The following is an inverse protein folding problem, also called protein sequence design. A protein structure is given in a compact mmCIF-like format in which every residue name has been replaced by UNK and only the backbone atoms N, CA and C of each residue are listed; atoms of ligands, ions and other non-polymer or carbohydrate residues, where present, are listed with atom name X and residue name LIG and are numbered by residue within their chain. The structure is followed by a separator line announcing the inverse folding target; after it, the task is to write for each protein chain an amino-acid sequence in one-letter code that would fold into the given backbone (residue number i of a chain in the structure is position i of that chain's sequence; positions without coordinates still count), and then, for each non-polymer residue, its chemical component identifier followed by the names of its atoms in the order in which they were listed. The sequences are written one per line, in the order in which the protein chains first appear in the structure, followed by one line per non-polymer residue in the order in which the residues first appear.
data_IF_951809311100
#
_entry.id   IF_951809311100
#
_cell.length_a   1.000
_cell.length_b   1.000
_cell.length_c   1.000
_cell.angle_alpha   90.00
_cell.angle_beta   90.00
_cell.angle_gamma   90.00
#
_symmetry.space_group_name_H-M   'P 1'
#
loop_
_entity.id
_entity.type
_entity.pdbx_description
1 polymer ?
#
# COMPACT_ATOMS: atom_id res chain seq x y z
N UNK A 1 19.54 7.25 -28.66
CA UNK A 1 20.14 6.56 -27.48
C UNK A 1 21.19 5.47 -27.85
N UNK A 2 22.08 4.98 -27.49
CA UNK A 2 23.14 4.13 -27.77
C UNK A 2 22.68 3.14 -28.07
N UNK A 3 23.16 2.28 -28.90
CA UNK A 3 22.71 0.97 -29.20
C UNK A 3 23.02 -0.54 -27.92
N UNK A 4 24.07 0.25 -27.29
CA UNK A 4 24.60 -0.70 -26.11
C UNK A 4 23.51 -0.59 -24.93
N UNK A 5 23.02 0.83 -24.74
CA UNK A 5 21.96 1.22 -24.01
C UNK A 5 20.56 0.53 -24.28
N UNK A 6 20.24 0.42 -25.47
CA UNK A 6 19.40 -0.18 -25.67
C UNK A 6 18.63 -1.65 -25.42
N UNK A 7 20.21 -2.65 -25.85
CA UNK A 7 20.58 -3.73 -25.29
C UNK A 7 20.27 -4.70 -24.12
N UNK A 8 20.69 -3.07 -23.43
CA UNK A 8 21.07 -3.31 -21.72
C UNK A 8 19.58 -3.49 -20.98
N UNK A 9 19.02 -2.07 -21.53
CA UNK A 9 17.04 -2.22 -21.14
C UNK A 9 16.42 -3.34 -21.15
N UNK A 10 16.71 -4.17 -22.82
CA UNK A 10 16.12 -4.78 -22.99
C UNK A 10 16.79 -6.45 -22.50
N UNK A 11 17.62 -5.58 -21.86
CA UNK A 11 18.53 -7.17 -21.06
C UNK A 11 17.60 -7.68 -19.87
N UNK A 12 17.82 -6.09 -19.59
CA UNK A 12 17.11 -5.95 -17.87
C UNK A 12 15.58 -6.21 -18.14
N UNK A 13 14.41 -6.57 -18.88
CA UNK A 13 13.68 -6.66 -19.12
C UNK A 13 13.38 -8.31 -19.14
N UNK A 14 14.51 -8.80 -19.98
CA UNK A 14 14.56 -10.70 -20.10
C UNK A 14 14.85 -10.70 -18.63
N UNK A 15 15.86 -10.15 -18.14
CA UNK A 15 16.54 -11.06 -16.56
C UNK A 15 15.07 -11.05 -15.65
N UNK A 16 14.57 -9.75 -15.54
CA UNK A 16 13.32 -9.81 -14.69
C UNK A 16 12.38 -10.90 -14.85
N UNK A 17 12.27 -11.08 -16.19
CA UNK A 17 11.25 -12.10 -16.66
C UNK A 17 12.07 -13.62 -16.45
N UNK A 18 13.30 -13.77 -16.66
CA UNK A 18 13.88 -15.00 -16.24
C UNK A 18 13.85 -15.48 -14.68
N UNK A 19 13.68 -14.43 -13.78
CA UNK A 19 13.78 -14.34 -12.19
C UNK A 19 12.73 -14.62 -11.88
N UNK A 20 11.50 -14.16 -12.99
CA UNK A 20 10.16 -14.09 -12.22
C UNK A 20 9.35 -15.66 -12.36
N UNK A 21 9.85 -16.43 -13.41
CA UNK A 21 9.64 -17.71 -14.02
C UNK A 21 10.41 -19.16 -13.23
N UNK A 22 11.96 -17.86 -12.94
CA UNK A 22 12.79 -19.13 -11.94
C UNK A 22 11.68 -18.78 -10.58
N UNK A 23 11.28 -17.69 -10.20
CA UNK A 23 10.38 -17.72 -8.92
C UNK A 23 9.29 -18.89 -8.84
N UNK A 24 8.53 -18.86 -10.30
CA UNK A 24 7.24 -19.64 -10.89
C UNK A 24 7.60 -21.00 -10.04
N UNK A 25 9.29 -21.70 -10.82
CA UNK A 25 8.88 -22.77 -11.11
C UNK A 25 9.52 -22.94 -9.68
N UNK A 26 9.91 -22.27 -8.66
CA UNK A 26 10.54 -22.83 -7.11
C UNK A 26 9.73 -22.74 -6.38
N UNK A 27 8.27 -21.92 -6.56
CA UNK A 27 7.27 -21.80 -5.58
C UNK A 27 5.93 -22.75 -5.60
N UNK A 28 6.29 -23.73 -6.96
CA UNK A 28 5.81 -25.00 -7.22
C UNK A 28 5.52 -25.71 -6.50
N UNK A 29 6.99 -26.76 -6.04
CA UNK A 29 7.45 -27.70 -5.58
C UNK A 29 7.30 -26.91 -3.58
N UNK A 30 7.13 -26.26 -3.25
CA UNK A 30 6.61 -26.03 -2.42
C UNK A 30 5.08 -25.93 -1.64
N UNK A 31 4.30 -25.22 -2.81
CA UNK A 31 3.06 -25.76 -3.17
C UNK A 31 2.17 -27.11 -2.79
N UNK A 32 3.25 -28.00 -3.62
CA UNK A 32 3.12 -29.56 -3.48
C UNK A 32 3.35 -29.94 -2.42
N UNK A 33 4.42 -29.11 -1.47
CA UNK A 33 4.61 -30.14 -0.18
C UNK A 33 3.67 -29.81 0.40
N UNK A 34 3.06 -28.25 0.70
CA UNK A 34 2.20 -28.49 1.61
C UNK A 34 0.77 -28.90 1.50
N UNK A 35 0.36 -29.24 0.02
CA UNK A 35 -0.55 -29.99 -0.15
C UNK A 35 -0.43 -31.59 0.35
N UNK A 36 0.62 -31.95 0.07
CA UNK A 36 0.93 -33.10 0.53
C UNK A 36 0.93 -33.36 2.02
N UNK A 37 1.44 -32.12 3.05
CA UNK A 37 1.35 -32.67 4.54
C UNK A 37 -0.03 -32.54 4.79
N UNK A 38 -1.14 -31.54 3.87
CA UNK A 38 -2.61 -31.28 4.41
C UNK A 38 -2.60 -33.12 4.47
N UNK A 39 -2.80 -33.81 3.10
CA UNK A 39 -3.37 -34.93 2.87
C UNK A 39 -2.65 -36.05 3.91
N UNK A 40 -1.20 -35.68 4.46
CA UNK A 40 -0.67 -36.86 5.92
C UNK A 40 -1.13 -36.65 6.62
N UNK A 41 -2.00 -35.17 7.07
CA UNK A 41 -3.08 -34.89 8.43
C UNK A 41 -4.49 -35.99 8.02
N UNK A 42 -4.77 -35.72 7.15
CA UNK A 42 -6.23 -36.56 6.85
C UNK A 42 -6.22 -38.19 6.81
N UNK A 43 -4.61 -38.41 6.35
CA UNK A 43 -4.39 -39.67 6.52
C UNK A 43 -4.31 -39.86 8.03
N UNK A 44 -3.96 -39.46 9.00
CA UNK A 44 -3.45 -39.91 10.47
C UNK A 44 -5.11 -39.16 11.22
N UNK A 45 -6.08 -39.22 10.90
CA UNK A 45 -7.11 -38.85 11.31
C UNK A 45 -7.69 -40.04 10.59
N UNK A 46 -7.82 -40.71 9.61
CA UNK A 46 -8.30 -41.82 9.08
C UNK A 46 -7.69 -43.12 9.92
N UNK A 47 -6.46 -43.38 9.98
CA UNK A 47 -5.33 -44.30 10.89
C UNK A 47 -6.14 -44.08 12.50
N UNK A 48 -6.38 -43.07 13.12
CA UNK A 48 -7.02 -42.46 14.27
C UNK A 48 -7.76 -43.49 14.43
N UNK A 49 -8.99 -43.01 13.25
CA UNK A 49 -10.19 -43.67 13.76
C UNK A 49 -9.90 -45.35 13.51
N UNK A 50 -9.55 -45.75 12.72
CA UNK A 50 -9.17 -47.01 12.64
C UNK A 50 -8.88 -47.68 13.66
N UNK A 51 -7.36 -47.45 14.35
CA UNK A 51 -7.29 -47.70 15.64
C UNK A 51 -8.11 -47.83 16.48
N UNK A 52 -9.29 -46.90 16.63
CA UNK A 52 -9.96 -46.82 17.43
C UNK A 52 -11.15 -47.66 17.47
N UNK A 53 -11.34 -48.16 16.22
CA UNK A 53 -12.46 -49.46 15.92
C UNK A 53 -11.76 -50.60 16.48
N UNK A 54 -10.96 -51.11 16.32
CA UNK A 54 -9.77 -52.04 16.14
C UNK A 54 -9.34 -52.46 18.01
N UNK A 55 -9.67 -50.86 18.41
CA UNK A 55 -9.31 -50.97 20.40
C UNK A 55 -10.88 -51.45 20.28
N UNK A 56 -11.99 -50.95 20.11
CA UNK A 56 -12.99 -51.32 20.53
C UNK A 56 -13.75 -52.82 20.09
N UNK A 57 -12.86 -52.90 18.92
CA UNK A 57 -13.46 -54.41 18.88
C UNK A 57 -12.80 -55.47 19.40
N UNK A 58 -11.67 -55.50 19.80
CA UNK A 58 -10.64 -55.84 21.39
C UNK A 58 -11.61 -55.69 22.43
N UNK A 59 -12.32 -54.62 23.00
CA UNK A 59 -12.29 -54.57 24.08
C UNK A 59 -13.73 -55.44 24.32
N UNK A 60 -14.30 -55.37 22.91
CA UNK A 60 -15.89 -55.95 22.98
C UNK A 60 -15.47 -57.71 23.05
N UNK A 61 -14.42 -58.17 22.50
CA UNK A 61 -13.91 -60.07 22.44
C UNK A 61 -13.73 -60.12 23.88
N UNK A 62 -13.17 -59.04 24.75
CA UNK A 62 -12.47 -59.51 26.25
C UNK A 62 -13.91 -59.14 27.15
N UNK A 63 -15.23 -58.58 26.99
CA UNK A 63 -16.29 -58.43 27.59
C UNK A 63 -17.09 -59.98 27.50
N UNK A 64 -17.12 -60.25 25.93
CA UNK A 64 -17.49 -61.99 25.52
C UNK A 64 -16.89 -62.90 26.31
N UNK A 65 -15.20 -62.94 26.15
CA UNK A 65 -14.77 -63.72 26.91
C UNK A 65 -15.22 -64.06 28.69
N UNK A 66 -15.29 -62.86 28.72
CA UNK A 66 -15.70 -62.40 30.47
C UNK A 66 -16.90 -63.04 30.58
N UNK A 67 -18.27 -63.06 30.03
CA UNK A 67 -19.08 -63.40 29.98
C UNK A 67 -19.02 -65.18 30.11
N UNK A 68 -18.53 -65.39 28.92
CA UNK A 68 -18.25 -67.14 28.77
C UNK A 68 -17.61 -67.55 30.07
N UNK A 69 -16.89 -66.96 30.94
CA UNK A 69 -16.08 -67.10 32.03
C UNK A 69 -17.14 -67.35 33.47
N UNK A 70 -17.66 -66.30 33.40
CA UNK A 70 -18.92 -66.38 34.53
C UNK A 70 -20.18 -67.06 34.24
N UNK A 71 -20.44 -67.42 32.95
CA UNK A 71 -21.53 -68.59 32.75
C UNK A 71 -20.50 -69.68 33.29
N UNK A 72 -19.53 -70.26 32.62
CA UNK A 72 -18.61 -71.47 33.32
C UNK A 72 -19.09 -71.61 34.88
N UNK A 73 -18.59 -70.57 35.45
CA UNK A 73 -18.64 -70.48 37.33
C UNK A 73 -20.23 -70.53 37.87
N UNK A 74 -21.17 -70.26 36.83
CA UNK A 74 -22.63 -70.48 37.01
C UNK A 74 -23.10 -71.67 36.95
N UNK A 75 -22.75 -72.92 36.25
CA UNK A 75 -22.50 -74.07 35.68
C UNK A 75 -21.61 -74.53 36.58
N UNK A 76 -20.88 -74.40 37.35
CA UNK A 76 -20.30 -75.20 38.55
C UNK A 76 -20.84 -74.69 39.39
N UNK A 77 -21.04 -73.58 39.99
CA UNK A 77 -22.12 -73.64 41.32
C UNK A 77 -23.43 -74.05 41.50
N UNK A 78 -24.30 -74.36 40.35
CA UNK A 78 -24.79 -75.02 39.90
C UNK A 78 -24.97 -76.55 40.26
N UNK A 79 -24.12 -77.36 39.96
CA UNK A 79 -23.42 -78.30 40.07
C UNK A 79 -23.36 -78.30 41.47
N UNK A 80 -22.48 -77.77 42.53
CA UNK A 80 -21.89 -77.45 43.62
C UNK A 80 -23.20 -77.59 44.76
N UNK A 81 -24.23 -76.68 44.17
CA UNK A 81 -25.36 -76.57 45.07
C UNK A 81 -26.45 -77.23 44.94
N UNK A 82 -26.28 -78.86 44.07
CA UNK A 82 -26.49 -79.99 44.13
C UNK A 82 -26.10 -81.17 45.10
N UNK A 83 -25.27 -80.67 45.51
CA UNK A 83 -24.36 -81.69 46.38
C UNK A 83 -23.61 -81.23 48.02
N UNK A 84 -24.07 -80.01 47.75
CA UNK A 84 -23.78 -79.06 49.63
C UNK A 84 -25.12 -79.71 50.58
N UNK A 85 -24.92 -80.33 51.78
CA UNK A 85 -25.72 -80.59 52.48
C UNK A 85 -26.42 -79.65 53.70
N UNK A 86 -25.60 -78.68 53.93
CA UNK A 86 -26.12 -77.59 54.69
C UNK A 86 -26.75 -76.31 53.95
N UNK A 87 -27.86 -75.83 54.66
CA UNK A 87 -28.69 -74.98 54.05
C UNK A 87 -28.14 -73.45 53.91
N UNK A 88 -26.76 -73.46 55.01
CA UNK A 88 -26.18 -72.17 54.77
C UNK A 88 -24.80 -72.16 53.81
N UNK A 89 -24.34 -73.48 52.90
CA UNK A 89 -23.77 -73.76 51.90
C UNK A 89 -24.37 -73.32 50.65
N UNK A 90 -25.83 -73.75 50.81
CA UNK A 90 -26.26 -73.55 49.77
C UNK A 90 -26.96 -72.04 49.36
N UNK A 91 -27.49 -71.47 50.40
CA UNK A 91 -27.55 -69.93 50.14
C UNK A 91 -26.55 -69.15 49.77
N UNK A 92 -24.90 -69.79 50.35
CA UNK A 92 -23.91 -68.83 49.56
C UNK A 92 -23.62 -69.16 48.29
N UNK A 93 -23.67 -70.36 47.70
CA UNK A 93 -23.68 -70.83 46.47
C UNK A 93 -24.72 -70.19 45.88
N UNK A 94 -26.16 -70.02 46.10
CA UNK A 94 -27.08 -68.88 45.30
C UNK A 94 -26.64 -67.28 45.46
N UNK A 95 -26.41 -66.88 46.19
CA UNK A 95 -26.00 -65.96 46.61
C UNK A 95 -24.55 -65.42 45.57
N UNK A 96 -23.63 -66.52 45.03
CA UNK A 96 -22.28 -66.33 44.20
C UNK A 96 -23.36 -66.24 43.37
N UNK A 97 -24.12 -67.42 42.80
CA UNK A 97 -24.53 -67.61 41.14
C UNK A 97 -25.81 -65.62 40.92
N UNK A 98 -26.73 -65.59 41.98
CA UNK A 98 -27.28 -64.39 41.66
C UNK A 98 -26.13 -63.11 41.18
N UNK A 99 -24.98 -63.08 42.52
CA UNK A 99 -23.99 -61.99 42.07
C UNK A 99 -23.75 -62.47 40.54
N UNK A 100 -22.66 -63.27 39.99
CA UNK A 100 -22.38 -63.97 38.71
C UNK A 100 -23.60 -63.41 37.65
N UNK A 101 -24.54 -63.87 37.56
CA UNK A 101 -25.60 -63.58 36.75
C UNK A 101 -25.44 -61.73 36.71
N UNK A 102 -25.58 -60.87 37.92
CA UNK A 102 -25.39 -59.39 37.86
C UNK A 102 -24.14 -58.78 36.66
N UNK A 103 -23.48 -59.58 37.72
CA UNK A 103 -22.81 -59.06 36.91
C UNK A 103 -22.17 -59.50 35.17
N UNK A 104 -22.66 -60.69 34.52
CA UNK A 104 -23.41 -60.60 33.13
C UNK A 104 -24.04 -59.66 32.91
N UNK A 105 -25.14 -59.56 32.81
CA UNK A 105 -25.99 -58.30 32.74
C UNK A 105 -25.45 -56.86 32.63
N UNK A 106 -24.69 -56.41 33.78
CA UNK A 106 -23.99 -55.52 33.53
C UNK A 106 -22.92 -55.40 32.43
N UNK A 107 -22.31 -56.52 32.03
CA UNK A 107 -21.38 -56.44 31.11
C UNK A 107 -22.02 -56.75 30.04
N UNK A 108 -23.18 -57.64 29.72
CA UNK A 108 -23.86 -57.23 28.45
C UNK A 108 -24.02 -56.39 28.08
N UNK A 109 -24.98 -55.48 28.98
CA UNK A 109 -25.28 -53.47 28.95
C UNK A 109 -24.29 -52.70 28.51
N UNK A 110 -22.82 -53.23 28.70
CA UNK A 110 -20.97 -52.42 28.30
C UNK A 110 -21.26 -53.15 26.79
N UNK A 111 -21.49 -54.58 26.34
CA UNK A 111 -21.68 -54.65 24.99
C UNK A 111 -22.65 -53.94 24.10
N UNK A 112 -23.51 -53.46 24.56
CA UNK A 112 -24.03 -52.76 23.64
C UNK A 112 -24.43 -51.72 23.49
N UNK A 113 -23.87 -50.72 24.63
CA UNK A 113 -23.26 -49.37 24.74
C UNK A 113 -21.69 -49.24 23.53
N UNK A 114 -21.01 -50.18 23.53
CA UNK A 114 -19.76 -50.42 22.58
C UNK A 114 -20.35 -50.63 21.54
N UNK A 115 -21.60 -51.15 21.10
CA UNK A 115 -21.91 -51.95 19.61
C UNK A 115 -22.52 -50.52 18.91
N UNK A 116 -23.11 -49.36 19.63
CA UNK A 116 -23.81 -48.49 19.22
C UNK A 116 -22.89 -47.57 19.07
N UNK A 117 -21.47 -47.20 20.03
CA UNK A 117 -20.47 -46.54 19.52
C UNK A 117 -19.75 -47.51 18.70
N UNK A 118 -19.44 -48.48 18.27
CA UNK A 118 -18.80 -48.65 16.83
C UNK A 118 -19.74 -48.23 15.49
N UNK A 119 -20.87 -48.32 15.35
CA UNK A 119 -21.50 -48.20 14.24
C UNK A 119 -21.13 -46.59 14.21
N UNK A 120 -21.21 -45.65 15.45
CA UNK A 120 -20.86 -44.47 15.31
C UNK A 120 -19.62 -44.41 14.91
N UNK A 121 -18.08 -45.04 15.33
CA UNK A 121 -17.23 -44.99 14.74
C UNK A 121 -16.87 -45.69 13.37
N UNK A 122 -17.83 -46.73 12.47
CA UNK A 122 -17.44 -47.17 11.46
C UNK A 122 -18.68 -45.79 10.43
N UNK A 123 -19.42 -44.80 10.90
CA UNK A 123 -19.28 -43.96 10.11
C UNK A 123 -18.34 -42.85 10.33
N UNK A 124 -17.49 -42.53 11.15
CA UNK A 124 -16.56 -41.76 10.69
C UNK A 124 -15.51 -42.23 9.99
N UNK A 125 -15.29 -43.44 9.97
CA UNK A 125 -14.40 -44.18 9.01
C UNK A 125 -14.70 -43.89 7.69
N UNK A 126 -16.00 -44.03 7.48
CA UNK A 126 -16.45 -44.12 5.98
C UNK A 126 -16.35 -42.61 5.50
N UNK A 127 -16.90 -41.68 6.49
CA UNK A 127 -16.58 -40.47 6.32
C UNK A 127 -15.12 -39.85 5.94
N UNK A 128 -14.30 -40.20 6.62
CA UNK A 128 -12.81 -39.71 6.60
C UNK A 128 -12.29 -40.35 5.39
N UNK A 129 -12.53 -41.87 4.76
CA UNK A 129 -12.20 -42.20 3.69
C UNK A 129 -12.73 -41.87 2.28
N UNK A 130 -13.75 -41.14 2.11
CA UNK A 130 -14.41 -40.35 1.43
C UNK A 130 -13.79 -39.02 1.32
N UNK A 131 -13.35 -38.10 1.85
CA UNK A 131 -13.08 -37.14 2.52
C UNK A 131 -11.70 -37.34 1.90
N UNK A 132 -10.81 -38.08 2.44
CA UNK A 132 -9.35 -38.28 2.01
C UNK A 132 -9.43 -38.76 0.62
N UNK A 133 -10.68 -39.74 0.00
CA UNK A 133 -10.34 -39.65 -1.03
C UNK A 133 -10.59 -38.85 -2.36
N UNK A 134 -11.42 -37.86 -1.95
CA UNK A 134 -12.25 -36.71 -2.27
C UNK A 134 -10.72 -36.28 -2.89
N UNK A 135 -9.90 -35.77 -1.13
CA UNK A 135 -9.00 -35.04 -1.27
C UNK A 135 -7.75 -34.96 -2.48
N UNK A 136 -7.54 -36.44 -2.07
CA UNK A 136 -6.25 -37.29 -2.99
C UNK A 136 -6.88 -36.66 -4.74
N UNK A 137 -7.77 -36.62 -4.53
CA UNK A 137 -8.61 -36.81 -6.12
C UNK A 137 -7.88 -34.93 -7.12
N UNK A 138 -8.48 -34.04 -6.11
CA UNK A 138 -8.50 -32.87 -6.28
C UNK A 138 -6.47 -32.83 -6.36
N UNK A 139 -5.86 -33.37 -5.28
CA UNK A 139 -4.60 -32.54 -4.89
C UNK A 139 -3.88 -33.77 -6.38
N UNK A 140 -3.96 -34.46 -6.83
CA UNK A 140 -3.49 -35.29 -7.87
C UNK A 140 -3.63 -34.69 -9.01
N UNK A 141 -4.72 -33.87 -9.48
CA UNK A 141 -5.15 -32.81 -10.08
C UNK A 141 -4.45 -31.41 -10.43
N UNK A 142 -4.35 -30.70 -9.29
CA UNK A 142 -3.43 -29.74 -8.84
C UNK A 142 -2.30 -29.98 -8.95
N UNK A 143 -1.57 -31.04 -9.01
CA UNK A 143 0.03 -31.54 -9.10
C UNK A 143 0.30 -31.73 -10.19
N UNK A 144 -0.70 -32.51 -11.31
CA UNK A 144 -0.48 -32.40 -12.81
C UNK A 144 -0.58 -30.90 -13.38
N UNK A 145 -1.47 -30.37 -12.76
CA UNK A 145 -1.45 -28.86 -13.42
C UNK A 145 -0.18 -28.40 -13.28
N UNK A 146 0.27 -28.19 -12.15
CA UNK A 146 1.38 -27.59 -11.64
C UNK A 146 2.76 -28.14 -12.46
N UNK A 147 2.67 -29.75 -13.11
CA UNK A 147 3.86 -30.23 -13.39
C UNK A 147 3.54 -29.89 -14.95
N UNK A 148 2.50 -29.22 -15.34
CA UNK A 148 2.55 -28.98 -17.04
C UNK A 148 2.56 -27.69 -17.14
N UNK A 149 2.59 -26.67 -16.33
CA UNK A 149 2.92 -25.16 -16.43
C UNK A 149 4.09 -25.13 -15.87
N UNK A 150 4.69 -26.00 -14.67
CA UNK A 150 6.30 -25.76 -14.40
C UNK A 150 6.98 -26.39 -15.26
N UNK A 151 6.41 -27.14 -16.44
CA UNK A 151 6.95 -27.64 -17.96
C UNK A 151 7.09 -26.48 -19.35
N UNK A 152 5.98 -25.69 -19.19
CA UNK A 152 5.84 -24.66 -20.07
C UNK A 152 7.00 -23.66 -19.32
N UNK A 153 6.81 -23.48 -18.33
CA UNK A 153 7.56 -22.55 -17.70
C UNK A 153 9.14 -22.28 -17.84
N UNK A 154 9.49 -23.81 -17.94
CA UNK A 154 10.96 -24.19 -18.21
C UNK A 154 11.28 -24.29 -19.31
N UNK A 155 10.56 -24.50 -20.56
CA UNK A 155 10.39 -23.91 -21.88
C UNK A 155 10.63 -22.90 -22.38
N UNK A 156 9.78 -21.89 -21.69
CA UNK A 156 9.75 -20.51 -21.80
C UNK A 156 11.18 -19.64 -21.15
N UNK A 157 11.59 -20.05 -20.17
CA UNK A 157 12.90 -20.27 -19.36
C UNK A 157 14.23 -20.19 -20.30
N UNK A 158 14.14 -21.51 -21.25
CA UNK A 158 15.13 -21.77 -22.21
C UNK A 158 14.66 -20.15 -23.51
N UNK A 159 14.22 -20.31 -23.70
CA UNK A 159 13.65 -19.18 -24.80
C UNK A 159 14.13 -18.00 -24.24
N UNK A 160 13.77 -17.28 -22.93
CA UNK A 160 14.64 -16.38 -22.41
C UNK A 160 15.58 -16.25 -22.65
N UNK A 161 16.85 -17.33 -21.67
CA UNK A 161 17.93 -17.39 -21.62
C UNK A 161 19.06 -17.31 -23.11
N UNK A 162 18.26 -17.98 -24.14
CA UNK A 162 18.65 -17.56 -25.34
C UNK A 162 18.86 -16.06 -25.91
N UNK A 163 17.24 -15.61 -25.87
CA UNK A 163 17.23 -14.29 -25.98
C UNK A 163 18.13 -13.17 -25.18
N UNK A 164 19.02 -13.57 -23.62
CA UNK A 164 19.65 -12.69 -22.80
C UNK A 164 20.93 -13.09 -23.47
N UNK A 165 21.80 -14.47 -24.01
CA UNK A 165 22.70 -14.49 -24.18
C UNK A 165 22.98 -13.78 -25.75
N UNK A 166 21.83 -13.67 -26.81
CA UNK A 166 21.66 -12.53 -28.03
C UNK A 166 22.43 -11.28 -27.55
N UNK A 167 21.41 -10.90 -26.80
CA UNK A 167 21.16 -9.29 -26.24
C UNK A 167 22.57 -9.09 -25.40
N UNK A 168 23.44 -10.17 -24.82
CA UNK A 168 25.09 -9.54 -24.09
C UNK A 168 25.87 -9.62 -25.52
N UNK A 169 25.73 -10.13 -26.44
CA UNK A 169 26.75 -10.13 -27.54
C UNK A 169 26.82 -8.89 -27.88
N UNK A 170 25.43 -8.47 -28.04
CA UNK A 170 25.96 -7.41 -28.42
C UNK A 170 26.01 -5.90 -27.62
N UNK A 171 26.54 -6.03 -26.55
CA UNK A 171 27.30 -4.83 -25.29
C UNK A 171 28.64 -5.58 -25.13
N UNK A 172 29.41 -4.54 -24.65
CA UNK A 172 30.93 -4.05 -24.24
C UNK A 172 30.68 -4.84 -22.92
N UNK A 173 32.27 -6.29 -22.78
CA UNK A 173 32.15 -6.82 -22.19
C UNK A 173 32.82 -5.93 -20.66
N UNK A 174 33.32 -4.85 -20.80
CA UNK A 174 33.38 -4.21 -19.16
C UNK A 174 32.18 -3.32 -18.76
N UNK A 175 30.82 -3.23 -19.76
CA UNK A 175 30.01 -2.89 -19.29
C UNK A 175 28.89 -3.51 -18.61
N UNK A 176 28.91 -5.13 -19.45
CA UNK A 176 28.41 -5.93 -18.44
C UNK A 176 28.86 -6.80 -17.53
N UNK A 177 30.11 -6.62 -17.37
CA UNK A 177 30.97 -6.50 -15.75
C UNK A 177 30.27 -5.99 -14.92
N UNK A 178 29.94 -4.44 -14.90
CA UNK A 178 29.72 -3.71 -14.28
C UNK A 178 28.06 -3.87 -13.84
N UNK A 179 27.17 -4.01 -15.16
CA UNK A 179 25.72 -4.30 -15.28
C UNK A 179 25.83 -5.49 -14.01
N UNK A 180 26.23 -6.96 -14.34
CA UNK A 180 26.29 -7.86 -13.46
C UNK A 180 26.45 -7.76 -12.08
N UNK A 181 27.06 -7.16 -11.93
CA UNK A 181 28.11 -6.47 -10.39
C UNK A 181 26.88 -5.70 -9.79
N UNK A 182 25.99 -4.50 -10.59
CA UNK A 182 24.94 -4.21 -10.08
C UNK A 182 23.49 -4.67 -9.86
N UNK A 183 23.37 -6.06 -10.82
CA UNK A 183 22.08 -6.51 -11.10
C UNK A 183 22.16 -7.38 -9.37
N UNK A 184 23.68 -8.24 -9.26
CA UNK A 184 23.55 -8.93 -8.29
C UNK A 184 23.18 -8.28 -6.69
N UNK A 185 23.92 -7.09 -6.26
CA UNK A 185 23.51 -6.24 -5.63
C UNK A 185 22.36 -5.79 -5.32
N UNK A 186 22.24 -4.98 -6.24
CA UNK A 186 20.44 -4.31 -6.55
C UNK A 186 19.11 -4.53 -7.05
N UNK A 187 19.24 -6.31 -7.51
CA UNK A 187 18.35 -6.53 -8.80
C UNK A 187 18.64 -5.92 -9.64
N UNK A 188 18.84 -4.61 -10.06
CA UNK A 188 18.25 -3.90 -10.94
C UNK A 188 19.48 -3.06 -11.40
N UNK A 189 20.08 -3.28 -12.84
CA UNK A 189 21.10 -2.59 -13.29
C UNK A 189 21.15 -1.32 -13.82
N UNK A 190 20.13 -1.22 -14.23
CA UNK A 190 19.72 0.04 -14.83
C UNK A 190 18.67 1.48 -13.91
N UNK A 191 18.80 2.32 -14.57
CA UNK A 191 17.73 3.63 -13.61
C UNK A 191 17.83 4.40 -14.71
N UNK A 192 16.07 4.79 -15.06
CA UNK A 192 15.64 5.77 -15.64
C UNK A 192 16.19 7.40 -14.80
N UNK A 193 16.26 8.13 -15.35
CA UNK A 193 16.34 9.62 -14.86
C UNK A 193 15.00 10.54 -15.07
N UNK A 194 14.37 10.65 -14.31
CA UNK A 194 13.14 12.09 -14.56
C UNK A 194 13.46 13.03 -13.39
N UNK A 195 13.34 13.78 -14.02
CA UNK A 195 13.22 15.54 -12.88
C UNK A 195 14.69 15.90 -12.02
N UNK A 196 15.54 15.64 -12.82
CA UNK A 196 16.70 15.26 -12.57
C UNK A 196 17.09 14.36 -11.20
N UNK A 197 16.50 13.63 -10.97
CA UNK A 197 16.88 12.53 -10.13
C UNK A 197 17.26 11.20 -10.62
N UNK A 198 17.66 10.13 -10.31
CA UNK A 198 17.49 8.83 -10.31
C UNK A 198 16.48 8.13 -9.94
N UNK A 199 15.45 7.31 -10.39
CA UNK A 199 14.63 6.78 -10.17
C UNK A 199 14.75 5.64 -8.94
N UNK A 200 15.85 4.88 -8.99
CA UNK A 200 15.46 4.31 -8.75
C UNK A 200 16.67 4.17 -6.83
N UNK A 201 17.45 5.51 -7.06
CA UNK A 201 17.36 5.18 -5.81
C UNK A 201 16.89 7.01 -5.13
N UNK A 202 16.43 7.89 -5.56
CA UNK A 202 15.65 9.12 -5.85
C UNK A 202 16.45 10.55 -5.33
N UNK A 203 18.11 9.95 -6.04
CA UNK A 203 19.27 10.99 -5.26
C UNK A 203 18.81 11.98 -6.37
N UNK A 204 18.96 13.30 -6.17
CA UNK A 204 19.22 14.60 -7.48
C UNK A 204 20.28 14.61 -8.04
N UNK A 205 20.20 14.73 -9.18
CA UNK A 205 21.48 14.19 -9.82
C UNK A 205 22.07 15.78 -10.23
N UNK A 206 23.19 15.99 -10.39
CA UNK A 206 24.01 17.25 -10.96
C UNK A 206 23.83 17.89 -12.01
N UNK A 207 23.68 19.05 -12.53
CA UNK A 207 22.95 19.54 -13.64
C UNK A 207 23.93 19.01 -14.74
N UNK A 208 24.90 19.08 -14.37
CA UNK A 208 26.11 18.61 -15.68
C UNK A 208 25.77 16.73 -15.78
N UNK A 209 25.35 16.14 -14.67
CA UNK A 209 25.62 14.72 -15.17
C UNK A 209 24.05 14.17 -15.39
N UNK A 210 22.76 15.60 -15.39
CA UNK A 210 21.62 15.23 -16.23
C UNK A 210 21.78 15.37 -17.37
N UNK A 211 22.63 16.45 -17.68
CA UNK A 211 22.77 16.64 -19.65
C UNK A 211 23.38 15.58 -20.19
N UNK A 212 24.51 15.14 -19.24
CA UNK A 212 24.95 13.86 -20.08
C UNK A 212 24.19 12.49 -20.14
N UNK A 213 23.66 12.59 -19.44
CA UNK A 213 22.82 11.27 -19.44
C UNK A 213 21.57 11.36 -20.99
N UNK A 214 20.74 12.74 -20.45
CA UNK A 214 20.11 13.51 -21.73
C UNK A 214 20.68 13.67 -23.13
N UNK A 215 22.07 13.68 -22.91
CA UNK A 215 22.68 13.74 -24.63
C UNK A 215 22.91 12.18 -25.30
N UNK A 216 23.11 11.29 -24.29
CA UNK A 216 22.66 10.35 -24.73
C UNK A 216 23.98 9.49 -25.36
N UNK A 217 25.11 10.28 -25.51
CA UNK A 217 26.43 10.10 -26.37
C UNK A 217 27.37 9.14 -25.81
N UNK A 218 27.55 8.81 -24.08
CA UNK A 218 28.10 7.98 -23.30
C UNK A 218 27.13 7.33 -21.98
N UNK A 219 28.10 6.56 -21.84
CA UNK A 219 27.07 5.85 -20.64
C UNK A 219 27.23 6.41 -19.15
N UNK A 220 26.67 6.94 -18.60
CA UNK A 220 26.59 7.58 -17.63
C UNK A 220 26.16 6.40 -16.43
N UNK A 221 27.34 6.69 -15.38
CA UNK A 221 26.71 5.55 -13.84
C UNK A 221 26.25 6.76 -12.79
N UNK A 222 25.13 6.53 -12.22
CA UNK A 222 24.87 7.05 -10.60
C UNK A 222 26.28 6.68 -9.45
N UNK A 223 26.46 7.91 -9.10
CA UNK A 223 27.41 8.33 -8.07
C UNK A 223 27.17 7.18 -7.29
N UNK A 224 25.54 7.42 -6.50
CA UNK A 224 25.19 6.91 -5.06
C UNK A 224 25.08 5.23 -5.17
N UNK A 225 24.19 4.74 -6.51
CA UNK A 225 23.91 3.82 -6.60
C UNK A 225 24.30 2.68 -7.62
N UNK A 226 24.85 3.48 -8.29
CA UNK A 226 25.86 2.38 -9.50
C UNK A 226 25.30 1.78 -9.90
N UNK A 227 23.98 2.04 -10.31
CA UNK A 227 22.99 1.85 -11.68
C UNK A 227 23.49 2.98 -12.73
N UNK A 228 23.65 1.81 -13.81
CA UNK A 228 23.55 3.03 -15.74
C UNK A 228 22.38 3.77 -15.62
N UNK A 229 22.45 5.03 -16.09
CA UNK A 229 21.61 5.64 -16.50
C UNK A 229 21.24 6.06 -17.40
N UNK A 230 19.25 5.93 -17.73
CA UNK A 230 18.62 6.37 -19.29
C UNK A 230 18.23 7.21 -19.08
N UNK A 231 18.43 8.25 -20.01
CA UNK A 231 16.79 9.13 -20.34
C UNK A 231 16.11 8.72 -21.43
N UNK A 232 14.77 8.65 -20.91
CA UNK A 232 13.53 8.28 -21.61
C UNK A 232 12.65 9.96 -22.56
N UNK A 233 13.14 9.91 -23.61
CA UNK A 233 12.26 11.36 -23.65
C UNK A 233 10.72 11.48 -23.90
N UNK A 234 10.30 10.16 -24.10
CA UNK A 234 8.56 10.41 -24.13
C UNK A 234 8.05 10.40 -22.39
N UNK A 235 9.06 10.57 -21.54
CA UNK A 235 8.63 10.66 -20.24
C UNK A 235 9.17 11.84 -19.36
N UNK A 236 9.18 12.57 -20.54
CA UNK A 236 9.51 14.57 -19.91
C UNK A 236 8.21 14.89 -19.87
N UNK A 237 7.96 15.69 -18.19
CA UNK A 237 6.40 16.29 -18.53
C UNK A 237 7.04 17.90 -19.20
N UNK A 238 6.83 18.01 -19.99
CA UNK A 238 6.34 19.18 -20.48
C UNK A 238 5.64 20.37 -19.70
N UNK A 239 6.23 21.07 -19.08
CA UNK A 239 5.46 22.20 -18.33
C UNK A 239 5.02 23.25 -19.36
N UNK A 240 3.49 22.99 -19.26
CA UNK A 240 2.65 23.43 -20.50
C UNK A 240 2.82 24.52 -19.47
N UNK A 241 3.44 25.98 -20.37
CA UNK A 241 2.64 27.28 -19.97
C UNK A 241 1.46 27.48 -19.78
N UNK A 242 0.96 28.15 -18.53
CA UNK A 242 -0.48 27.95 -19.01
C UNK A 242 -1.15 28.55 -19.95
N UNK A 243 -2.08 28.65 -20.77
CA UNK A 243 -2.59 29.54 -21.63
C UNK A 243 -3.96 29.93 -21.81
N UNK A 244 -4.59 29.94 -20.51
CA UNK A 244 -5.28 30.67 -19.97
C UNK A 244 -5.69 31.91 -20.10
N UNK A 245 -5.95 32.79 -21.01
CA UNK A 245 -6.19 34.24 -21.11
C UNK A 245 -6.78 34.51 -19.49
N UNK A 246 -5.99 35.10 -18.25
CA UNK A 246 -6.91 35.21 -17.30
C UNK A 246 -7.32 36.47 -17.44
N UNK A 247 -8.40 36.20 -16.32
CA UNK A 247 -9.47 37.31 -15.88
C UNK A 247 -9.12 37.73 -15.62
N UNK A 248 -9.47 39.84 -16.87
CA UNK A 248 -9.14 41.14 -16.13
C UNK A 248 -9.34 41.54 -14.53
N UNK A 249 -8.97 41.77 -13.97
CA UNK A 249 -8.75 42.28 -12.65
C UNK A 249 -9.40 42.79 -12.56
N UNK A 250 -10.69 43.31 -11.35
CA UNK A 250 -11.47 44.09 -11.25
C UNK A 250 -10.82 45.48 -11.06
N UNK A 251 -11.43 46.51 -11.04
CA UNK A 251 -10.62 48.06 -10.80
C UNK A 251 -11.52 48.74 -10.02
N UNK A 252 -11.02 49.18 -8.99
CA UNK A 252 -11.65 49.87 -7.83
C UNK A 252 -12.24 51.34 -8.95
N UNK A 253 -13.45 51.60 -8.89
CA UNK A 253 -13.52 53.05 -9.12
C UNK A 253 -13.33 54.23 -8.83
N UNK A 254 -12.78 55.40 -9.58
CA UNK A 254 -11.82 56.37 -8.83
C UNK A 254 -12.40 57.11 -7.84
N UNK A 255 -13.75 57.30 -7.79
CA UNK A 255 -14.33 57.99 -7.01
C UNK A 255 -14.94 56.88 -5.29
N UNK A 256 -13.90 55.93 -5.31
CA UNK A 256 -14.50 54.97 -4.21
C UNK A 256 -14.38 55.83 -2.38
N UNK A 257 -14.89 55.24 -1.99
CA UNK A 257 -15.18 56.55 -0.46
C UNK A 257 -13.79 55.85 0.23
N UNK A 258 -13.23 54.93 0.07
CA UNK A 258 -11.98 54.12 0.65
C UNK A 258 -10.92 53.33 -0.94
N UNK A 259 -9.81 53.37 -0.19
CA UNK A 259 -8.36 53.21 -1.21
C UNK A 259 -7.68 52.92 -0.97
N UNK A 260 -7.19 51.39 -1.14
CA UNK A 260 -5.64 51.09 -0.74
C UNK A 260 -4.79 51.67 -2.04
N UNK A 261 -3.88 51.74 -2.21
CA UNK A 261 -2.60 52.15 -3.22
C UNK A 261 -1.06 51.52 -2.70
N UNK A 262 -0.41 51.17 -3.13
CA UNK A 262 1.09 50.42 -2.89
C UNK A 262 1.73 51.10 -3.77
N UNK A 263 3.07 51.83 -3.01
CA UNK A 263 4.06 52.63 -3.61
C UNK A 263 4.95 51.92 -3.29
N UNK A 264 6.35 51.15 -4.54
CA UNK A 264 7.68 51.24 -3.94
C UNK A 264 8.36 51.86 -3.50
N UNK A 265 8.27 52.96 -3.37
CA UNK A 265 8.52 53.83 -2.55
C UNK A 265 8.33 55.02 -2.08
N UNK A 266 8.67 55.36 -0.56
CA UNK A 266 7.68 55.79 0.09
C UNK A 266 8.30 56.51 0.83
N UNK A 267 8.56 57.91 0.64
CA UNK A 267 9.94 58.53 1.90
C UNK A 267 11.33 57.83 2.28
N UNK A 268 11.09 57.45 3.84
CA UNK A 268 12.18 56.58 4.37
C UNK A 268 11.87 55.46 4.39
N UNK A 269 10.68 54.91 4.13
CA UNK A 269 10.12 53.70 4.57
C UNK A 269 10.39 52.72 3.21
N UNK A 270 10.60 52.83 1.77
CA UNK A 270 10.41 51.89 1.17
C UNK A 270 9.45 51.82 0.79
N UNK A 271 9.04 50.19 0.63
CA UNK A 271 7.76 49.54 0.06
C UNK A 271 6.32 49.74 1.28
N UNK A 272 5.18 50.54 0.54
CA UNK A 272 4.28 50.79 1.55
C UNK A 272 2.87 50.54 0.96
N UNK A 273 1.96 50.34 1.97
CA UNK A 273 0.48 50.49 1.56
C UNK A 273 -0.08 51.84 2.23
N UNK A 274 -0.96 52.22 1.41
CA UNK A 274 -1.39 53.14 1.87
C UNK A 274 -3.20 53.14 1.69
N UNK A 275 -3.53 53.01 3.22
CA UNK A 275 -4.99 53.15 3.18
C UNK A 275 -5.90 54.69 3.10
N UNK A 276 -7.31 54.61 2.43
CA UNK A 276 -7.50 55.69 2.91
C UNK A 276 -9.17 55.67 2.72
N UNK A 277 -9.79 56.27 3.55
CA UNK A 277 -11.15 56.63 3.67
C UNK A 277 -12.09 58.12 3.95
N UNK A 278 -12.91 58.01 3.49
CA UNK A 278 -13.65 58.90 3.94
C UNK A 278 -14.73 58.92 4.74
N UNK A 279 -15.09 59.73 5.39
CA UNK A 279 -16.09 59.42 7.06
C UNK A 279 -16.08 60.72 7.56
N UNK A 280 -17.78 60.81 7.75
CA UNK A 280 -18.21 62.29 8.21
C UNK A 280 -17.48 63.41 8.08
N UNK A 281 -17.18 63.81 6.65
CA UNK A 281 -16.60 65.22 5.62
C UNK A 281 -14.97 65.04 5.65
N UNK A 282 -14.33 63.92 6.79
CA UNK A 282 -13.11 63.75 7.08
C UNK A 282 -12.28 62.62 6.37
N UNK A 283 -11.68 62.92 5.32
CA UNK A 283 -10.36 62.01 5.17
C UNK A 283 -9.47 61.37 5.82
N UNK A 284 -9.07 60.26 6.52
CA UNK A 284 -8.39 59.36 6.87
C UNK A 284 -7.18 58.64 6.27
N UNK A 285 -6.34 58.70 6.80
CA UNK A 285 -5.34 57.92 6.03
C UNK A 285 -3.88 57.25 7.02
N UNK A 286 -4.07 56.05 6.63
CA UNK A 286 -3.16 54.88 7.36
C UNK A 286 -1.99 54.50 6.50
N UNK A 287 -0.78 54.48 6.88
CA UNK A 287 0.25 53.98 6.15
C UNK A 287 0.95 52.07 7.07
N UNK A 288 1.07 51.36 5.80
CA UNK A 288 1.51 50.31 6.47
C UNK A 288 2.15 49.86 5.60
N UNK A 289 3.37 49.08 6.85
CA UNK A 289 4.55 48.31 5.71
C UNK A 289 4.26 46.70 5.31
N UNK A 290 4.46 47.61 4.23
CA UNK A 290 4.28 45.77 2.30
C UNK A 290 4.51 45.04 3.26
N UNK A 291 6.00 44.42 3.89
CA UNK A 291 6.28 43.40 4.19
C UNK A 291 5.51 42.50 4.93
N UNK A 292 5.39 43.47 6.40
CA UNK A 292 4.90 42.77 8.21
C UNK A 292 3.06 43.01 8.09
N UNK A 293 2.56 44.37 7.52
CA UNK A 293 0.84 44.98 7.51
C UNK A 293 1.19 45.91 8.47
N UNK A 294 2.31 46.44 9.37
CA UNK A 294 2.07 46.96 10.49
C UNK A 294 1.69 48.32 10.09
N UNK A 295 1.31 49.08 10.95
CA UNK A 295 1.31 50.76 11.01
C UNK A 295 2.40 51.50 11.26
N UNK A 296 2.84 52.40 10.03
CA UNK A 296 3.93 52.88 9.92
C UNK A 296 3.66 54.44 10.43
N UNK A 297 4.06 55.07 11.68
CA UNK A 297 3.56 56.66 12.05
C UNK A 297 1.95 57.18 12.66
N UNK A 298 1.78 57.88 12.77
CA UNK A 298 0.31 58.23 13.54
C UNK A 298 -0.67 58.31 12.32
N UNK A 299 -2.36 57.90 12.54
CA UNK A 299 -3.45 58.18 11.43
C UNK A 299 -3.55 59.61 11.77
N UNK A 300 -3.33 60.48 10.01
CA UNK A 300 -3.33 61.36 9.87
C UNK A 300 -5.15 61.62 9.15
N UNK A 301 -5.57 62.80 9.98
CA UNK A 301 -6.97 63.29 9.57
C UNK A 301 -6.79 64.94 8.99
N UNK A 302 -7.70 65.00 7.99
CA UNK A 302 -7.22 65.93 6.65
C UNK A 302 -9.24 66.00 6.25
N UNK A 303 -9.80 67.45 6.25
CA UNK A 303 -11.33 67.53 6.18
C UNK A 303 -10.89 67.74 4.11
N UNK A 304 -12.54 67.21 4.19
CA UNK A 304 -12.98 66.81 2.23
C UNK A 304 -12.37 64.99 1.52
N UNK A 305 -12.27 65.48 0.92
CA UNK A 305 -11.99 64.05 0.03
C UNK A 305 -10.81 63.55 -0.06
N UNK A 306 -10.26 62.02 0.26
CA UNK A 306 -8.93 61.93 0.86
C UNK A 306 -8.02 62.16 -0.67
N UNK A 307 -8.53 62.01 -2.06
CA UNK A 307 -7.59 62.53 -3.30
C UNK A 307 -7.13 63.93 -2.91
N UNK A 308 -8.14 65.03 -2.40
CA UNK A 308 -8.02 66.23 -2.67
C UNK A 308 -7.19 66.92 -1.04
N UNK A 309 -7.65 66.09 -0.02
CA UNK A 309 -6.68 66.09 0.92
C UNK A 309 -5.64 65.69 0.96
N UNK A 310 -5.21 64.86 0.54
CA UNK A 310 -3.66 64.31 0.50
C UNK A 310 -3.01 64.27 -1.37
N UNK A 311 -2.95 65.60 -1.86
CA UNK A 311 -2.73 65.38 -2.85
C UNK A 311 -1.00 64.71 -2.79
N UNK A 312 -0.42 64.68 -2.01
CA UNK A 312 1.05 64.16 -2.31
C UNK A 312 1.77 63.01 -2.38
N UNK A 313 0.44 62.15 -2.03
CA UNK A 313 0.25 60.71 -1.65
C UNK A 313 0.12 59.81 -2.71
N UNK A 314 -0.71 60.84 -4.03
CA UNK A 314 -1.03 60.52 -5.39
C UNK A 314 -0.40 60.85 -5.90
N UNK A 315 1.28 61.56 -5.99
CA UNK A 315 2.26 61.59 -6.54
C UNK A 315 3.73 60.60 -6.65
N UNK A 316 3.84 60.56 -8.20
CA UNK A 316 4.71 59.25 -8.38
C UNK A 316 4.35 57.54 -8.85
N UNK A 317 4.94 56.83 -8.60
CA UNK A 317 4.68 55.66 -9.09
C UNK A 317 3.83 55.17 -8.18
N UNK A 318 2.27 54.66 -7.95
CA UNK A 318 2.10 53.92 -7.46
C UNK A 318 0.57 53.27 -8.06
N UNK A 319 0.44 51.94 -7.35
CA UNK A 319 -0.47 51.00 -7.87
C UNK A 319 -2.04 50.99 -6.63
N UNK A 320 -2.73 51.32 -7.59
CA UNK A 320 -4.24 50.75 -6.84
C UNK A 320 -4.53 49.89 -6.90
N UNK A 321 -4.93 49.37 -5.57
CA UNK A 321 -5.45 47.73 -5.33
C UNK A 321 -6.65 47.99 -4.96
N UNK A 322 -7.32 46.70 -4.79
CA UNK A 322 -8.66 45.92 -4.71
C UNK A 322 -8.79 45.96 -3.41
N UNK A 323 -8.55 46.87 -1.80
CA UNK A 323 -9.36 46.43 -0.53
C UNK A 323 -10.96 47.33 -0.30
N UNK A 324 -11.63 46.25 -0.13
CA UNK A 324 -13.27 46.49 0.88
C UNK A 324 -13.90 46.30 1.70
N UNK A 325 -12.69 46.56 2.49
CA UNK A 325 -12.78 46.97 4.02
C UNK A 325 -13.02 48.50 4.61
N UNK A 326 -14.06 48.54 5.50
CA UNK A 326 -14.69 50.39 5.93
C UNK A 326 -14.01 51.24 6.90
N UNK A 327 -13.91 51.96 7.14
CA UNK A 327 -13.18 52.42 8.37
C UNK A 327 -13.21 51.62 9.56
N UNK A 328 -14.79 51.04 10.18
CA UNK A 328 -14.77 50.78 11.33
C UNK A 328 -14.01 49.23 11.53
N UNK A 329 -13.99 48.62 10.24
CA UNK A 329 -12.92 47.10 10.01
C UNK A 329 -11.87 47.66 10.10
N UNK A 330 -10.95 48.97 9.52
CA UNK A 330 -9.76 48.81 9.39
C UNK A 330 -9.34 49.56 11.13
N UNK A 331 -10.41 50.54 11.97
CA UNK A 331 -9.99 50.93 12.87
C UNK A 331 -9.94 49.55 14.06
N UNK A 332 -10.80 48.37 13.30
CA UNK A 332 -10.63 47.59 14.59
C UNK A 332 -8.82 46.69 15.06
N UNK A 333 -8.02 47.03 13.54
CA UNK A 333 -7.21 46.19 13.46
C UNK A 333 -6.26 46.95 14.02
N UNK A 334 -5.85 48.03 15.13
CA UNK A 334 -5.05 48.51 15.91
C UNK A 334 -4.08 48.74 15.11
N UNK A 335 -2.77 48.61 15.46
CA UNK A 335 -1.67 48.68 15.34
C UNK A 335 -1.02 48.10 13.65
N UNK A 336 -1.64 46.97 13.65
CA UNK A 336 -1.02 45.36 12.53
C UNK A 336 -2.20 45.02 11.71
N UNK A 337 -2.36 44.85 10.54
CA UNK A 337 -3.19 44.80 9.52
C UNK A 337 -3.16 43.21 9.76
N UNK A 338 -4.72 42.82 9.68
CA UNK A 338 -4.78 41.47 9.84
C UNK A 338 -3.88 40.70 8.02
N UNK A 339 -3.74 39.19 8.69
CA UNK A 339 -3.06 38.68 7.27
C UNK A 339 -3.81 38.47 6.44
N UNK A 340 -4.76 37.97 6.10
CA UNK A 340 -5.87 37.62 5.50
C UNK A 340 -6.45 38.91 4.37
N UNK A 341 -5.81 40.37 5.15
CA UNK A 341 -5.98 41.45 4.44
C UNK A 341 -4.59 41.84 3.39
N UNK A 342 -3.66 41.77 4.12
CA UNK A 342 -2.08 41.59 3.35
C UNK A 342 -2.32 40.55 2.68
N UNK A 343 -2.57 39.83 2.91
CA UNK A 343 -2.44 38.55 1.39
C UNK A 343 -3.11 39.21 0.59
N UNK A 344 -4.65 39.42 0.74
CA UNK A 344 -5.38 39.57 -0.74
C UNK A 344 -4.91 41.36 -1.00
N UNK A 345 -4.42 42.04 -0.57
CA UNK A 345 -3.11 43.10 -0.86
C UNK A 345 -2.36 42.89 -1.76
N UNK A 346 -1.68 41.98 -1.51
CA UNK A 346 -0.35 41.02 -2.28
C UNK A 346 -0.47 40.77 -3.52
N UNK A 347 -1.51 39.29 -3.09
CA UNK A 347 -2.32 38.77 -4.20
C UNK A 347 -2.52 39.79 -5.55
N UNK A 348 -3.23 40.88 -5.14
CA UNK A 348 -3.80 41.60 -6.05
C UNK A 348 -2.93 42.54 -6.61
N UNK A 349 -2.01 42.91 -5.48
CA UNK A 349 -0.41 43.39 -6.33
C UNK A 349 0.08 42.97 -7.70
N UNK A 350 0.43 41.45 -7.32
CA UNK A 350 0.75 40.30 -8.27
C UNK A 350 0.03 40.76 -9.54
N UNK A 351 -1.20 40.29 -9.86
CA UNK A 351 -2.94 40.64 -10.22
C UNK A 351 -2.14 41.72 -11.15
N UNK A 352 -1.94 42.58 -10.58
CA UNK A 352 -1.63 44.11 -10.89
C UNK A 352 -0.35 44.41 -12.23
N UNK A 353 0.29 43.89 -11.31
CA UNK A 353 1.97 43.53 -11.91
C UNK A 353 2.17 42.89 -13.37
N UNK A 354 0.70 41.54 -13.12
CA UNK A 354 1.14 40.62 -14.25
C UNK A 354 0.69 41.33 -15.43
N UNK A 355 -0.82 42.10 -15.03
CA UNK A 355 -1.66 42.96 -16.81
C UNK A 355 -0.89 43.86 -16.87
N UNK A 356 -0.32 44.61 -16.24
CA UNK A 356 0.79 45.86 -16.95
C UNK A 356 1.91 45.22 -17.44
N UNK A 357 2.63 43.92 -17.46
CA UNK A 357 4.11 43.21 -17.96
C UNK A 357 3.38 42.88 -19.26
N UNK A 358 1.88 42.01 -19.40
CA UNK A 358 1.15 41.44 -20.47
C UNK A 358 0.72 43.05 -21.44
N UNK A 359 0.46 43.87 -21.14
CA UNK A 359 0.28 45.51 -21.32
C UNK A 359 1.17 45.68 -22.35
N UNK A 360 2.38 45.69 -21.87
CA UNK A 360 3.96 46.26 -22.79
C UNK A 360 4.58 45.07 -23.53
N UNK A 361 3.51 43.82 -23.26
CA UNK A 361 4.09 42.53 -24.20
C UNK A 361 3.12 42.78 -25.71
N UNK A 362 2.49 43.26 -25.57
CA UNK A 362 1.81 43.11 -26.79
C UNK A 362 1.71 44.79 -27.54
N UNK A 363 2.50 44.25 -29.08
CA UNK A 363 2.57 45.30 -29.74
C UNK A 363 1.33 46.18 -29.71
N UNK A 364 1.16 47.44 -30.45
CA UNK A 364 0.31 48.57 -30.41
C UNK A 364 -0.52 47.82 -31.97
N UNK A 365 -0.98 47.03 -31.88
CA UNK A 365 -1.92 46.07 -33.01
C UNK A 365 -3.30 46.63 -33.58
N UNK A 366 -3.54 48.16 -33.51
CA UNK A 366 -4.81 48.90 -33.68
C UNK A 366 -4.85 50.38 -34.64
N UNK A 367 -4.17 50.27 -35.63
CA UNK A 367 -5.04 51.38 -36.53
C UNK A 367 -5.28 50.52 -37.71
N UNK A 368 -6.85 49.86 -38.22
CA UNK A 368 -7.56 50.14 -39.09
C UNK A 368 -8.56 50.58 -39.09
#
# INVERSE_FOLDING_TARGET
MLPELQNLLELQKTDREILRLNEEIAALPKRVAAIEQKLAGTKAVLEQAEAAVKADDAARRKYESTIQDLQQKISKYRDQSLEVKTNEQYRALQHEIDFAQQEIRATEDKILDMMVSAETREKQVKAAEADLKAETREIEKEKEEARQRSAEDQQQLAEWTAKRDQLRAGVSADLLRHYDRVVKLRKTGLSEVRDHKCTACQVMLRPQTYNEVRSGEQVVICDSCQRILYFDPAAEVVVEKPTTPARRRPRPKADAPQGWYYRPEYREHGEVLLGFSNANSMATRRIYDFNTGRQIGDIVLREGDYHLAFPEDFSGDYIRLNGSWNEAEVESWGNEMPMNALDSLHADLQAARTENSRRHSEPAEAAR
#
